data_IF_784870412040
#
_entry.id   IF_784870412040
#
_cell.length_a   1.000
_cell.length_b   1.000
_cell.length_c   1.000
_cell.angle_alpha   90.00
_cell.angle_beta   90.00
_cell.angle_gamma   90.00
#
_symmetry.space_group_name_H-M   'P 1'
#
loop_
_entity.id
_entity.type
_entity.pdbx_description
1 polymer ?
#
# COMPACT_ATOMS: atom_id res chain seq x y z
N UNK A 1 -50.81 -13.50 -16.10
CA UNK A 1 -51.56 -12.54 -15.01
C UNK A 1 -51.08 -11.53 -14.83
N UNK A 2 -51.46 -10.67 -14.96
CA UNK A 2 -51.34 -9.23 -14.59
C UNK A 2 -51.01 -8.81 -13.09
N UNK A 3 -49.90 -7.97 -12.88
CA UNK A 3 -50.32 -6.93 -11.80
C UNK A 3 -48.61 -7.10 -10.64
N UNK A 4 -47.78 -6.46 -11.47
CA UNK A 4 -46.79 -5.45 -10.32
C UNK A 4 -46.75 -4.51 -11.25
N UNK A 5 -47.62 -3.78 -11.20
CA UNK A 5 -47.60 -2.14 -11.62
C UNK A 5 -46.63 -1.77 -10.23
N UNK A 6 -46.00 -0.18 -10.89
CA UNK A 6 -44.83 0.13 -10.08
C UNK A 6 -46.25 0.93 -9.16
N UNK A 7 -46.46 0.96 -7.85
CA UNK A 7 -47.23 1.80 -7.32
C UNK A 7 -46.74 3.23 -6.88
N UNK A 8 -47.15 3.75 -8.04
CA UNK A 8 -46.47 5.48 -7.54
C UNK A 8 -47.45 6.14 -6.62
N UNK A 9 -47.95 5.67 -6.08
CA UNK A 9 -49.02 6.35 -4.94
C UNK A 9 -47.72 5.88 -3.32
N UNK A 10 -47.26 4.43 -3.67
CA UNK A 10 -46.13 4.50 -2.32
C UNK A 10 -44.92 5.14 -3.14
N UNK A 11 -44.45 5.23 -4.40
CA UNK A 11 -43.44 6.24 -4.22
C UNK A 11 -43.47 7.18 -4.17
N UNK A 12 -44.58 8.02 -4.46
CA UNK A 12 -44.60 9.40 -3.84
C UNK A 12 -45.16 9.78 -2.68
N UNK A 13 -45.30 8.94 -2.15
CA UNK A 13 -46.03 9.13 -0.74
C UNK A 13 -44.48 8.72 0.20
N UNK A 14 -43.44 7.80 -0.30
CA UNK A 14 -41.76 7.14 0.49
C UNK A 14 -40.98 8.77 -0.03
N UNK A 15 -41.37 9.32 -1.04
CA UNK A 15 -40.38 10.89 -1.65
C UNK A 15 -40.63 11.61 -0.73
N UNK A 16 -42.41 11.44 -0.09
CA UNK A 16 -42.38 13.61 0.63
C UNK A 16 -42.32 12.95 2.03
N UNK A 17 -42.26 11.83 2.60
CA UNK A 17 -41.73 11.09 3.98
C UNK A 17 -39.98 11.15 4.22
N UNK A 18 -39.41 11.30 2.62
CA UNK A 18 -38.00 10.70 3.15
C UNK A 18 -37.58 9.52 3.38
N UNK A 19 -38.95 8.28 3.13
CA UNK A 19 -38.38 6.92 3.21
C UNK A 19 -37.62 6.64 1.85
N UNK A 20 -37.21 5.31 2.25
CA UNK A 20 -36.33 4.26 1.07
C UNK A 20 -36.92 4.15 -0.08
N UNK A 21 -37.03 4.73 -1.64
CA UNK A 21 -37.48 3.96 -2.77
C UNK A 21 -37.09 2.62 -3.26
N UNK A 22 -36.05 2.20 -2.81
CA UNK A 22 -35.90 1.15 -2.65
C UNK A 22 -35.26 0.57 -1.90
N UNK A 23 -35.13 -1.01 -2.29
CA UNK A 23 -35.00 -2.03 -0.68
C UNK A 23 -36.29 -2.75 -0.35
N UNK A 24 -36.53 -3.46 0.96
CA UNK A 24 -37.25 -4.53 0.68
C UNK A 24 -38.56 -4.41 1.12
N UNK A 25 -38.90 -3.12 1.37
CA UNK A 25 -40.64 -2.05 1.35
C UNK A 25 -40.00 -0.70 0.56
N UNK A 26 -39.41 -0.92 -0.42
CA UNK A 26 -39.14 0.35 -1.40
C UNK A 26 -40.24 0.44 -2.58
N UNK A 27 -40.85 0.96 -3.24
CA UNK A 27 -41.69 1.27 -4.42
C UNK A 27 -41.07 0.62 -5.15
N UNK A 28 -39.85 1.05 -5.64
CA UNK A 28 -38.96 0.83 -7.18
C UNK A 28 -38.48 -0.55 -6.85
N UNK A 29 -38.38 -1.13 -5.53
CA UNK A 29 -37.35 -2.29 -5.63
C UNK A 29 -38.21 -3.60 -6.57
N UNK A 30 -39.46 -3.68 -6.96
CA UNK A 30 -40.01 -4.39 -7.99
C UNK A 30 -39.94 -4.17 -9.80
N UNK A 31 -39.51 -2.78 -9.67
CA UNK A 31 -39.39 -2.44 -11.04
C UNK A 31 -37.47 -2.95 -11.30
N UNK A 32 -36.44 -2.89 -9.93
CA UNK A 32 -35.13 -3.25 -10.53
C UNK A 32 -35.46 -4.76 -10.48
N UNK A 33 -36.07 -5.57 -10.40
CA UNK A 33 -35.96 -7.21 -9.86
C UNK A 33 -36.28 -7.33 -11.76
N UNK A 34 -37.44 -6.79 -12.12
CA UNK A 34 -37.87 -6.29 -13.63
C UNK A 34 -36.76 -6.41 -14.55
N UNK A 35 -36.48 -5.25 -14.48
CA UNK A 35 -34.89 -4.71 -15.64
C UNK A 35 -34.25 -6.00 -15.48
N UNK A 36 -33.65 -6.42 -14.68
CA UNK A 36 -32.63 -7.31 -14.37
C UNK A 36 -33.14 -8.83 -15.17
N UNK A 37 -33.82 -9.36 -14.28
CA UNK A 37 -34.59 -10.40 -14.92
C UNK A 37 -34.39 -10.51 -16.42
N UNK A 38 -35.62 -9.03 -16.88
CA UNK A 38 -35.45 -9.09 -18.37
C UNK A 38 -34.56 -9.32 -19.35
N UNK A 39 -33.34 -8.62 -18.57
CA UNK A 39 -32.03 -8.31 -19.11
C UNK A 39 -31.41 -9.82 -19.33
N UNK A 40 -31.41 -10.47 -18.41
CA UNK A 40 -30.79 -11.90 -18.33
C UNK A 40 -31.98 -13.01 -19.30
N UNK A 41 -32.77 -12.89 -19.75
CA UNK A 41 -33.89 -13.18 -20.47
C UNK A 41 -33.58 -12.93 -22.01
N UNK A 42 -33.27 -11.83 -21.94
CA UNK A 42 -32.97 -11.38 -23.45
C UNK A 42 -31.19 -11.69 -23.79
N UNK A 43 -30.37 -11.74 -22.97
CA UNK A 43 -28.99 -12.71 -22.64
C UNK A 43 -29.66 -14.10 -23.56
N UNK A 44 -30.21 -14.96 -22.54
CA UNK A 44 -30.77 -16.18 -22.74
C UNK A 44 -30.83 -16.53 -23.96
N UNK A 45 -31.88 -15.37 -25.04
CA UNK A 45 -32.56 -15.55 -26.37
C UNK A 45 -31.81 -15.32 -27.23
N UNK A 46 -30.52 -14.31 -27.05
CA UNK A 46 -29.48 -14.26 -27.96
C UNK A 46 -28.16 -15.40 -27.78
N UNK A 47 -28.19 -15.87 -26.97
CA UNK A 47 -27.80 -17.34 -26.51
C UNK A 47 -27.88 -18.63 -27.09
N UNK A 48 -29.43 -18.58 -27.11
CA UNK A 48 -30.02 -19.87 -27.64
C UNK A 48 -30.46 -19.54 -29.20
N UNK A 49 -29.64 -18.71 -30.00
CA UNK A 49 -29.77 -18.89 -31.84
C UNK A 49 -30.32 -20.21 -32.43
N UNK A 50 -30.74 -19.98 -33.82
CA UNK A 50 -30.97 -21.08 -34.37
C UNK A 50 -30.28 -21.97 -34.89
N UNK A 51 -29.34 -21.44 -34.88
CA UNK A 51 -27.78 -23.02 -34.79
C UNK A 51 -27.67 -23.81 -33.44
N UNK A 52 -28.03 -23.49 -32.03
CA UNK A 52 -28.00 -23.88 -30.80
C UNK A 52 -29.06 -24.78 -30.62
N UNK A 53 -30.48 -24.34 -31.15
CA UNK A 53 -31.82 -25.37 -30.76
C UNK A 53 -31.76 -26.43 -32.09
N UNK A 54 -30.99 -26.06 -33.49
CA UNK A 54 -30.76 -26.83 -34.17
C UNK A 54 -29.64 -28.40 -33.44
N UNK A 55 -28.76 -28.26 -33.02
CA UNK A 55 -27.94 -29.04 -32.31
C UNK A 55 -28.14 -29.60 -30.76
N UNK A 56 -29.42 -29.24 -30.56
CA UNK A 56 -30.65 -30.11 -29.58
C UNK A 56 -30.59 -29.10 -28.08
N UNK A 57 -29.89 -28.02 -28.28
CA UNK A 57 -29.71 -26.64 -27.00
C UNK A 57 -31.10 -26.46 -26.66
N UNK A 58 -31.31 -26.39 -25.35
CA UNK A 58 -32.93 -25.66 -25.26
C UNK A 58 -32.61 -25.15 -23.96
N UNK A 59 -33.72 -24.02 -23.72
CA UNK A 59 -34.26 -23.56 -22.20
C UNK A 59 -34.46 -24.60 -21.13
N UNK A 60 -33.93 -24.69 -20.60
CA UNK A 60 -34.21 -26.02 -19.10
C UNK A 60 -34.38 -25.36 -17.62
N UNK A 61 -35.20 -24.46 -18.05
CA UNK A 61 -35.59 -23.79 -16.29
C UNK A 61 -34.91 -22.87 -16.37
N UNK A 62 -35.14 -21.98 -14.60
CA UNK A 62 -34.36 -20.82 -14.05
C UNK A 62 -33.50 -21.31 -12.73
N UNK A 63 -32.76 -20.64 -12.60
CA UNK A 63 -32.30 -20.81 -11.41
C UNK A 63 -32.36 -19.12 -10.53
N UNK A 64 -32.83 -19.51 -8.87
CA UNK A 64 -33.66 -18.18 -8.57
C UNK A 64 -31.93 -18.01 -7.54
N UNK A 65 -31.85 -17.02 -7.52
CA UNK A 65 -30.51 -16.19 -6.19
C UNK A 65 -30.83 -14.78 -6.06
N UNK A 66 -30.62 -14.55 -4.80
CA UNK A 66 -30.65 -13.32 -4.27
C UNK A 66 -29.34 -12.47 -4.28
N UNK A 67 -29.24 -11.14 -4.56
CA UNK A 67 -28.57 -10.45 -5.28
C UNK A 67 -28.50 -9.05 -4.67
N UNK A 68 -27.49 -8.79 -3.94
CA UNK A 68 -27.31 -7.95 -3.56
C UNK A 68 -26.61 -6.29 -4.47
N UNK A 69 -27.36 -5.38 -4.03
CA UNK A 69 -27.28 -4.13 -5.59
C UNK A 69 -27.22 -2.84 -4.29
N UNK A 70 -26.87 -1.83 -5.13
CA UNK A 70 -26.99 -0.22 -4.18
C UNK A 70 -28.33 0.16 -3.75
N UNK A 71 -29.31 -0.57 -4.28
CA UNK A 71 -30.72 -0.31 -3.89
C UNK A 71 -31.19 -1.90 -3.14
N UNK A 72 -30.32 -2.43 -2.69
CA UNK A 72 -31.12 -3.33 -2.00
C UNK A 72 -30.68 -4.94 -2.23
N UNK A 73 -31.27 -5.56 -1.95
CA UNK A 73 -31.75 -7.25 -2.01
C UNK A 73 -32.84 -7.25 -3.18
N UNK A 74 -32.93 -8.10 -3.99
CA UNK A 74 -33.54 -7.97 -5.03
C UNK A 74 -33.24 -9.94 -5.58
N UNK A 75 -34.35 -10.18 -6.16
CA UNK A 75 -34.28 -11.82 -6.53
C UNK A 75 -34.24 -11.64 -8.11
N UNK A 76 -33.32 -12.70 -8.36
CA UNK A 76 -32.64 -12.94 -10.14
C UNK A 76 -33.37 -14.03 -10.35
N UNK A 77 -33.80 -14.44 -11.10
CA UNK A 77 -34.09 -15.78 -11.48
C UNK A 77 -33.39 -15.98 -13.28
N UNK A 78 -32.18 -16.57 -13.21
CA UNK A 78 -30.98 -16.78 -14.13
C UNK A 78 -31.86 -17.66 -14.75
N UNK A 79 -32.04 -17.59 -16.10
CA UNK A 79 -32.32 -18.43 -17.11
C UNK A 79 -31.06 -19.91 -17.60
N UNK A 80 -31.43 -20.92 -17.21
CA UNK A 80 -30.51 -21.78 -17.37
C UNK A 80 -30.65 -22.69 -18.99
N UNK A 81 -29.86 -23.00 -19.85
CA UNK A 81 -30.08 -24.12 -20.99
C UNK A 81 -29.46 -25.22 -20.54
N UNK A 82 -30.02 -26.56 -21.55
CA UNK A 82 -29.99 -27.66 -21.55
C UNK A 82 -28.60 -28.51 -21.15
N UNK A 83 -27.44 -27.85 -21.89
CA UNK A 83 -25.98 -27.88 -22.27
C UNK A 83 -24.82 -27.51 -21.13
N UNK A 84 -25.77 -26.41 -20.31
CA UNK A 84 -25.09 -25.36 -19.22
C UNK A 84 -23.84 -24.88 -20.06
N UNK A 85 -23.94 -24.08 -21.43
CA UNK A 85 -23.34 -23.57 -21.79
C UNK A 85 -23.50 -21.76 -21.79
N UNK A 86 -24.78 -21.14 -21.45
CA UNK A 86 -24.91 -20.33 -21.23
C UNK A 86 -24.18 -19.09 -20.03
N UNK A 87 -23.05 -18.26 -20.42
CA UNK A 87 -22.33 -17.59 -19.79
C UNK A 87 -23.27 -15.94 -19.81
N UNK A 88 -23.92 -15.91 -18.52
CA UNK A 88 -25.09 -14.43 -18.32
C UNK A 88 -23.79 -13.06 -18.43
N UNK A 89 -24.25 -12.21 -18.84
CA UNK A 89 -23.32 -11.18 -18.51
C UNK A 89 -23.60 -9.79 -17.52
N UNK A 90 -25.02 -9.89 -17.34
CA UNK A 90 -25.82 -8.27 -16.35
C UNK A 90 -25.58 -9.34 -15.30
N UNK A 91 -25.85 -10.07 -14.98
CA UNK A 91 -25.27 -11.07 -13.62
C UNK A 91 -25.16 -12.15 -14.01
N UNK A 92 -23.30 -12.59 -13.23
CA UNK A 92 -22.83 -13.56 -13.53
C UNK A 92 -22.89 -14.59 -12.81
N UNK A 93 -22.74 -15.98 -13.30
CA UNK A 93 -23.16 -17.12 -12.19
C UNK A 93 -22.24 -17.40 -11.44
N UNK A 94 -23.19 -17.75 -9.99
CA UNK A 94 -22.82 -17.72 -8.66
C UNK A 94 -22.89 -16.30 -7.91
N UNK A 95 -22.88 -15.11 -9.26
CA UNK A 95 -22.72 -13.68 -8.80
C UNK A 95 -23.68 -13.39 -8.12
N UNK A 96 -23.80 -13.13 -6.78
CA UNK A 96 -24.80 -12.71 -5.38
C UNK A 96 -24.53 -11.04 -5.20
N UNK A 97 -23.80 -9.95 -5.72
CA UNK A 97 -23.63 -8.83 -5.38
C UNK A 97 -23.34 -8.22 -6.58
N UNK A 98 -24.44 -7.59 -7.16
CA UNK A 98 -24.34 -6.42 -8.22
C UNK A 98 -24.56 -5.03 -8.13
N UNK A 99 -22.99 -4.94 -7.62
CA UNK A 99 -22.37 -3.67 -7.31
C UNK A 99 -21.32 -3.45 -7.53
N UNK A 100 -20.86 -3.11 -9.04
CA UNK A 100 -19.39 -2.56 -9.08
C UNK A 100 -19.51 -1.45 -8.09
N UNK A 101 -20.45 -0.24 -7.66
CA UNK A 101 -20.68 0.73 -6.96
C UNK A 101 -20.25 0.36 -5.36
N UNK A 102 -20.89 -0.81 -5.00
CA UNK A 102 -20.34 -1.28 -3.46
C UNK A 102 -19.72 -1.52 -3.17
N UNK A 103 -18.70 -2.23 -3.87
CA UNK A 103 -17.47 -3.11 -3.99
C UNK A 103 -16.74 -2.23 -3.89
N UNK A 104 -16.50 -1.22 -4.61
CA UNK A 104 -15.51 0.19 -4.78
C UNK A 104 -15.56 0.79 -3.44
N UNK A 105 -16.88 1.23 -3.14
CA UNK A 105 -17.09 1.92 -1.70
C UNK A 105 -16.93 1.01 -0.12
N UNK A 106 -16.85 -0.37 -0.41
CA UNK A 106 -16.31 -1.35 0.28
C UNK A 106 -14.69 -1.23 0.32
N UNK A 107 -14.16 -0.92 -0.93
CA UNK A 107 -12.82 -1.04 -0.58
C UNK A 107 -11.76 0.35 -0.45
N UNK A 108 -12.81 1.39 -0.88
CA UNK A 108 -12.41 2.54 -0.05
C UNK A 108 -12.59 2.92 1.52
N UNK A 109 -13.58 2.48 1.74
CA UNK A 109 -14.02 2.35 3.45
C UNK A 109 -12.17 1.77 3.90
N UNK A 110 -12.36 0.77 3.17
CA UNK A 110 -11.22 -0.64 4.07
C UNK A 110 -9.89 0.47 3.97
N UNK A 111 -9.58 1.39 2.34
CA UNK A 111 -8.20 1.47 2.35
C UNK A 111 -8.36 3.06 3.30
N UNK A 112 -9.07 3.38 4.10
CA UNK A 112 -9.42 4.31 4.63
C UNK A 112 -9.12 3.27 6.21
N UNK A 113 -9.05 2.60 6.08
CA UNK A 113 -8.93 2.31 7.69
C UNK A 113 -9.96 1.40 8.49
N UNK A 114 -11.57 1.66 7.28
CA UNK A 114 -12.18 1.14 8.41
C UNK A 114 -12.43 -0.60 8.59
N UNK A 115 -12.62 -0.85 10.03
CA UNK A 115 -12.94 -2.02 9.86
C UNK A 115 -13.84 -3.18 9.35
N UNK A 116 -13.72 -4.81 9.14
CA UNK A 116 -15.20 -5.21 8.06
C UNK A 116 -16.21 -5.12 9.27
N UNK A 117 -16.08 -5.14 10.19
CA UNK A 117 -17.26 -4.93 11.19
C UNK A 117 -17.70 -3.93 11.20
N UNK A 118 -17.42 -2.57 11.06
CA UNK A 118 -17.76 -1.18 10.89
C UNK A 118 -18.38 -0.97 9.23
N UNK A 119 -17.63 -1.43 8.50
CA UNK A 119 -18.08 -1.49 7.10
C UNK A 119 -19.50 -2.33 7.02
N UNK A 120 -19.20 -3.70 7.89
CA UNK A 120 -20.55 -4.28 7.62
C UNK A 120 -21.74 -3.34 8.23
N UNK A 121 -21.77 -3.00 9.31
CA UNK A 121 -23.07 -2.20 10.21
C UNK A 121 -23.25 -1.04 9.65
N UNK A 122 -22.45 -0.18 8.51
CA UNK A 122 -22.44 0.56 8.02
C UNK A 122 -23.53 0.66 7.00
N UNK A 123 -23.07 -0.62 5.95
CA UNK A 123 -23.84 -1.14 4.95
C UNK A 123 -25.17 -1.62 5.80
N UNK A 124 -25.18 -2.35 6.78
CA UNK A 124 -27.02 -2.74 7.36
C UNK A 124 -27.43 -1.36 7.52
N UNK A 125 -27.03 -0.31 7.96
CA UNK A 125 -27.80 1.13 8.34
C UNK A 125 -27.99 1.77 7.44
N UNK A 126 -27.23 2.10 6.00
CA UNK A 126 -27.57 2.48 5.16
C UNK A 126 -28.31 2.03 4.14
N UNK A 127 -28.10 0.98 3.67
CA UNK A 127 -28.63 0.27 2.79
C UNK A 127 -29.74 -0.91 3.11
N UNK A 128 -29.78 -1.51 4.19
CA UNK A 128 -30.51 -2.64 4.81
C UNK A 128 -30.09 -4.01 4.37
N UNK A 129 -28.82 -4.15 4.30
CA UNK A 129 -27.95 -4.66 3.70
C UNK A 129 -26.87 -5.47 4.39
N UNK A 130 -27.30 -6.57 4.83
CA UNK A 130 -26.41 -7.41 5.62
C UNK A 130 -24.80 -8.13 5.25
N UNK A 131 -23.79 -7.70 5.53
CA UNK A 131 -22.60 -8.16 4.50
C UNK A 131 -22.07 -8.59 6.07
N UNK A 132 -21.76 -10.21 5.68
CA UNK A 132 -21.01 -10.76 6.64
C UNK A 132 -19.12 -10.54 5.97
N UNK A 133 -18.54 -10.51 7.58
CA UNK A 133 -17.04 -10.15 7.42
C UNK A 133 -16.34 -10.79 6.14
N UNK A 134 -16.87 -12.09 6.12
CA UNK A 134 -15.81 -12.83 4.53
C UNK A 134 -16.27 -12.23 3.25
N UNK A 135 -17.77 -12.08 3.63
CA UNK A 135 -18.37 -11.53 1.95
C UNK A 135 -17.12 -9.96 1.83
N UNK A 136 -16.90 -9.37 2.97
CA UNK A 136 -16.29 -7.96 3.17
C UNK A 136 -14.69 -8.05 2.43
N UNK A 137 -14.41 -9.75 3.14
CA UNK A 137 -12.98 -10.11 2.70
C UNK A 137 -12.64 -10.42 1.12
N UNK A 138 -13.67 -11.11 0.81
CA UNK A 138 -13.57 -11.66 -0.52
C UNK A 138 -13.64 -10.91 -1.90
N UNK A 139 -14.76 -9.57 -1.39
CA UNK A 139 -14.88 -7.95 -2.14
C UNK A 139 -13.40 -7.56 -2.22
N UNK A 140 -12.25 -7.14 -1.05
CA UNK A 140 -11.28 -6.29 -0.94
C UNK A 140 -10.30 -7.56 -1.32
N UNK A 141 -10.41 -8.72 -1.38
CA UNK A 141 -9.24 -9.78 -1.92
C UNK A 141 -9.51 -9.14 -3.71
N UNK A 142 -10.49 -8.86 -4.21
CA UNK A 142 -10.72 -8.06 -5.93
C UNK A 142 -9.08 -7.32 -5.68
N UNK A 143 -8.61 -6.76 -5.00
CA UNK A 143 -7.39 -5.87 -5.14
C UNK A 143 -6.05 -6.67 -5.85
N UNK A 144 -6.12 -8.45 -4.89
CA UNK A 144 -5.03 -8.81 -4.95
C UNK A 144 -4.19 -9.17 -6.45
N UNK A 145 -4.96 -9.24 -7.52
CA UNK A 145 -4.33 -8.89 -9.11
C UNK A 145 -3.72 -7.52 -9.30
N UNK A 146 -4.25 -6.58 -8.79
CA UNK A 146 -3.58 -4.91 -9.14
C UNK A 146 -2.41 -4.99 -8.10
N UNK A 147 -2.19 -5.56 -6.90
CA UNK A 147 -1.03 -5.81 -5.77
C UNK A 147 -0.26 -6.09 -7.03
N UNK A 148 -0.30 -7.51 -7.46
CA UNK A 148 0.86 -8.64 -7.82
C UNK A 148 1.01 -8.11 -9.19
N UNK A 149 0.45 -6.96 -9.96
CA UNK A 149 0.41 -6.42 -11.06
C UNK A 149 1.42 -5.15 -10.85
N UNK A 150 1.14 -4.39 -9.67
CA UNK A 150 1.89 -3.04 -9.65
C UNK A 150 3.13 -3.68 -8.81
N UNK A 151 3.58 -4.79 -8.19
CA UNK A 151 4.93 -5.22 -7.80
C UNK A 151 5.52 -5.92 -8.96
N UNK A 152 5.39 -6.38 -10.02
CA UNK A 152 5.84 -6.82 -10.99
C UNK A 152 5.96 -5.54 -11.51
N UNK A 153 5.42 -4.14 -11.88
CA UNK A 153 5.93 -3.44 -12.78
C UNK A 153 7.02 -3.22 -13.24
N UNK A 154 7.70 -2.47 -14.35
CA UNK A 154 8.92 -1.92 -14.73
C UNK A 154 9.12 -0.82 -14.12
N UNK A 155 10.36 -0.47 -13.45
CA UNK A 155 11.14 0.75 -12.79
C UNK A 155 11.84 1.60 -13.62
N UNK A 156 11.68 2.62 -13.23
CA UNK A 156 12.77 3.65 -14.30
C UNK A 156 14.32 3.31 -13.97
N UNK A 157 14.92 3.63 -15.25
CA UNK A 157 16.78 3.05 -15.10
C UNK A 157 17.10 3.26 -14.08
N UNK A 158 16.97 4.83 -13.57
CA UNK A 158 17.69 5.45 -12.54
C UNK A 158 16.96 5.93 -11.40
N UNK A 159 17.12 6.04 -10.35
CA UNK A 159 16.74 6.66 -9.38
C UNK A 159 17.74 7.41 -8.41
N UNK A 160 17.59 9.01 -8.09
CA UNK A 160 18.28 9.98 -7.93
C UNK A 160 18.72 9.04 -6.31
N UNK A 161 17.36 8.88 -5.27
CA UNK A 161 17.93 8.80 -3.98
C UNK A 161 17.04 7.81 -3.69
N UNK A 162 17.03 6.58 -2.67
CA UNK A 162 16.30 5.63 -2.28
C UNK A 162 16.60 5.61 -0.81
N UNK A 163 15.09 5.33 -0.04
CA UNK A 163 15.16 5.39 1.45
C UNK A 163 14.56 3.64 1.34
N UNK A 164 15.35 3.28 2.27
CA UNK A 164 14.45 1.89 2.68
C UNK A 164 14.43 1.78 4.42
N UNK A 165 13.34 1.27 4.37
CA UNK A 165 12.86 1.37 5.80
C UNK A 165 11.23 0.33 6.42
N UNK A 166 11.12 0.45 7.32
CA UNK A 166 10.41 -0.77 7.67
C UNK A 166 9.06 0.30 8.95
N UNK A 167 8.18 -0.57 8.84
CA UNK A 167 6.72 -0.26 9.59
C UNK A 167 6.62 -1.84 10.73
N UNK A 168 6.50 -1.72 11.73
CA UNK A 168 6.43 -3.02 12.31
C UNK A 168 4.73 -3.14 12.66
N UNK A 169 4.46 -4.38 12.39
CA UNK A 169 3.10 -4.68 12.59
C UNK A 169 2.83 -5.96 13.37
N UNK A 170 1.86 -6.25 13.88
CA UNK A 170 1.26 -7.57 14.45
C UNK A 170 0.31 -8.06 13.65
N UNK A 171 1.18 -9.47 13.37
CA UNK A 171 0.38 -10.56 12.41
C UNK A 171 0.22 -11.87 12.84
N UNK A 172 -0.95 -12.22 12.64
CA UNK A 172 -1.22 -14.25 12.99
C UNK A 172 -0.24 -14.61 12.24
N UNK A 173 0.51 -15.56 12.61
CA UNK A 173 0.95 -16.47 11.83
C UNK A 173 0.18 -17.95 11.51
N UNK A 174 0.76 -18.92 10.72
CA UNK A 174 -0.43 -20.13 10.64
C UNK A 174 -0.75 -21.10 11.32
N UNK A 175 -0.01 -20.55 12.69
CA UNK A 175 -0.50 -21.14 14.03
C UNK A 175 -1.25 -19.98 14.77
N UNK A 176 -1.74 -18.88 14.16
CA UNK A 176 -2.80 -18.68 14.51
C UNK A 176 -1.96 -17.66 15.92
N UNK A 177 -0.92 -17.63 16.18
CA UNK A 177 0.05 -16.79 17.09
C UNK A 177 0.56 -15.15 16.40
N UNK A 178 -0.10 -14.17 17.29
CA UNK A 178 0.60 -12.64 17.11
C UNK A 178 1.90 -12.28 17.28
N UNK A 179 2.74 -12.66 15.78
CA UNK A 179 4.00 -12.38 15.46
C UNK A 179 4.16 -11.20 15.54
N UNK A 180 5.53 -10.49 15.20
CA UNK A 180 5.99 -9.15 14.89
C UNK A 180 6.27 -9.17 13.58
N UNK A 181 6.19 -8.24 12.43
CA UNK A 181 6.40 -8.42 10.90
C UNK A 181 6.72 -7.03 10.85
N UNK A 182 8.29 -7.10 10.10
CA UNK A 182 7.90 -5.76 9.32
C UNK A 182 7.93 -5.51 7.92
N UNK A 183 7.13 -4.59 7.63
CA UNK A 183 6.64 -4.43 6.26
C UNK A 183 8.00 -3.22 5.88
N UNK A 184 9.23 -3.76 5.00
CA UNK A 184 10.02 -2.61 4.06
C UNK A 184 9.45 -2.45 3.00
N UNK A 185 9.76 -0.80 3.06
CA UNK A 185 8.82 0.35 1.76
C UNK A 185 9.95 0.78 1.45
N UNK A 186 10.34 0.57 -0.01
CA UNK A 186 11.03 1.02 -0.98
C UNK A 186 10.94 2.31 -1.38
N UNK A 187 11.39 3.68 -1.19
CA UNK A 187 10.63 4.79 -2.12
C UNK A 187 11.71 5.47 -2.12
N UNK A 188 11.61 6.07 -3.26
CA UNK A 188 12.79 6.32 -4.47
C UNK A 188 11.84 7.78 -4.75
N UNK A 189 13.56 8.65 -5.73
CA UNK A 189 13.03 10.04 -6.33
C UNK A 189 13.65 9.58 -7.43
N UNK A 190 12.85 9.49 -8.70
CA UNK A 190 13.10 9.48 -10.18
C UNK A 190 13.60 11.06 -10.65
N UNK A 191 14.53 10.61 -11.22
CA UNK A 191 14.78 11.46 -12.67
C UNK A 191 14.35 13.08 -12.43
N UNK A 192 13.07 12.58 -12.58
CA UNK A 192 11.99 13.84 -12.99
C UNK A 192 11.45 15.23 -11.29
N UNK A 193 12.47 13.79 -10.10
CA UNK A 193 11.72 14.25 -8.68
C UNK A 193 10.66 14.21 -8.23
N UNK A 194 10.26 12.98 -8.98
CA UNK A 194 8.85 12.62 -8.72
C UNK A 194 9.50 11.30 -7.66
N UNK A 195 8.26 11.72 -6.52
CA UNK A 195 8.11 10.72 -5.42
C UNK A 195 7.97 9.30 -6.41
N UNK A 196 8.53 7.90 -5.78
CA UNK A 196 7.63 6.49 -6.20
C UNK A 196 7.86 5.16 -5.14
N UNK A 197 7.21 4.82 -4.99
CA UNK A 197 7.56 3.60 -3.99
C UNK A 197 7.41 2.48 -5.21
N UNK A 198 8.99 1.77 -4.82
CA UNK A 198 9.57 0.69 -5.69
C UNK A 198 9.32 -0.65 -5.59
N UNK A 199 8.91 -0.62 -4.12
CA UNK A 199 8.26 -1.94 -3.45
C UNK A 199 7.58 -2.04 -2.53
N UNK A 200 7.42 -3.16 -2.22
CA UNK A 200 6.82 -3.40 -0.77
C UNK A 200 7.30 -5.12 -0.08
N UNK A 201 8.04 -5.29 0.77
CA UNK A 201 8.30 -6.22 1.28
C UNK A 201 8.23 -6.96 2.88
N UNK A 202 7.17 -8.11 2.78
CA UNK A 202 7.45 -8.02 4.08
C UNK A 202 8.22 -9.56 4.75
N UNK A 203 8.69 -9.29 5.79
CA UNK A 203 10.10 -9.93 6.44
C UNK A 203 9.72 -10.79 7.45
N UNK A 204 10.08 -12.34 7.68
CA UNK A 204 10.00 -12.81 8.88
C UNK A 204 10.98 -12.59 9.87
N UNK A 205 12.42 -12.12 9.05
CA UNK A 205 13.28 -12.58 9.83
C UNK A 205 14.75 -10.94 8.35
N UNK A 206 15.36 -10.24 9.31
CA UNK A 206 16.03 -9.44 8.56
C UNK A 206 17.80 -9.92 8.50
N UNK A 207 17.81 -10.32 7.35
CA UNK A 207 19.04 -11.33 6.91
C UNK A 207 19.82 -10.85 5.63
N UNK A 208 21.23 -10.81 5.25
CA UNK A 208 21.88 -10.36 3.66
C UNK A 208 20.77 -10.86 2.58
N UNK A 209 20.55 -12.14 2.58
CA UNK A 209 19.87 -12.91 1.59
C UNK A 209 18.24 -12.27 1.94
N UNK A 210 18.06 -11.54 2.23
CA UNK A 210 16.74 -10.92 2.36
C UNK A 210 17.10 -9.81 1.65
N UNK A 211 17.96 -8.69 1.94
CA UNK A 211 18.32 -7.87 1.14
C UNK A 211 19.11 -7.80 0.18
N UNK A 212 19.74 -9.08 -0.38
CA UNK A 212 19.96 -9.00 -1.82
C UNK A 212 18.84 -9.44 -2.56
N UNK A 213 18.13 -10.08 -2.34
CA UNK A 213 16.60 -10.28 -2.90
C UNK A 213 15.86 -9.33 -3.17
N UNK A 214 15.67 -8.43 -2.09
CA UNK A 214 15.13 -7.15 -2.68
C UNK A 214 15.64 -6.35 -3.52
N UNK A 215 16.95 -6.42 -3.75
CA UNK A 215 18.29 -5.21 -4.27
C UNK A 215 17.72 -5.93 -5.78
N UNK A 216 18.04 -7.58 -6.08
CA UNK A 216 17.86 -8.37 -7.44
C UNK A 216 16.30 -7.78 -7.88
N UNK A 217 14.97 -8.03 -7.23
CA UNK A 217 13.53 -7.75 -7.23
C UNK A 217 14.17 -6.44 -8.05
N UNK A 218 14.55 -5.05 -7.87
CA UNK A 218 14.45 -4.21 -8.24
C UNK A 218 15.32 -4.15 -9.36
N UNK A 219 16.51 -4.59 -9.63
CA UNK A 219 17.05 -4.98 -10.85
C UNK A 219 16.97 -5.51 -11.75
N UNK A 220 15.63 -6.88 -11.96
CA UNK A 220 14.86 -7.54 -12.41
C UNK A 220 14.06 -6.62 -13.25
N UNK A 221 13.39 -5.65 -12.50
CA UNK A 221 12.21 -4.86 -12.71
C UNK A 221 12.63 -3.48 -13.51
N UNK A 222 14.01 -3.50 -14.04
CA UNK A 222 14.77 -2.61 -14.65
C UNK A 222 15.32 -1.06 -14.36
N UNK A 223 15.40 -1.16 -12.36
CA UNK A 223 16.56 -0.46 -12.04
C UNK A 223 18.04 -1.01 -12.53
N UNK A 224 18.91 0.33 -12.96
CA UNK A 224 19.99 0.28 -13.49
C UNK A 224 20.99 0.85 -12.50
N UNK A 225 20.51 1.80 -11.89
CA UNK A 225 20.95 2.78 -11.23
C UNK A 225 20.65 3.39 -10.15
N UNK A 226 21.20 3.47 -8.74
CA UNK A 226 20.85 4.49 -7.77
C UNK A 226 21.37 5.43 -7.43
N UNK A 227 21.45 6.09 -7.45
CA UNK A 227 22.97 7.10 -6.80
C UNK A 227 23.32 7.02 -5.24
N UNK A 228 22.09 7.42 -4.35
CA UNK A 228 21.94 7.49 -3.07
C UNK A 228 21.15 6.57 -2.66
N UNK A 229 21.65 5.85 -1.83
CA UNK A 229 20.75 4.80 -1.19
C UNK A 229 20.73 4.83 0.55
N UNK A 230 19.68 5.62 1.14
CA UNK A 230 19.64 5.91 2.26
C UNK A 230 18.93 4.81 3.50
N UNK A 231 19.40 4.18 4.21
CA UNK A 231 18.92 2.99 5.12
C UNK A 231 19.87 2.64 6.32
N UNK A 232 18.43 2.06 7.19
CA UNK A 232 18.99 1.48 8.75
C UNK A 232 19.89 1.30 8.48
N UNK A 233 21.23 0.77 10.06
CA UNK A 233 22.50 0.46 9.73
C UNK A 233 21.57 -1.38 10.19
N UNK A 234 20.90 -1.70 9.53
CA UNK A 234 21.13 -3.15 10.11
C UNK A 234 22.38 -3.77 9.28
N UNK A 235 22.89 -5.10 9.72
CA UNK A 235 24.05 -5.63 9.21
C UNK A 235 24.20 -6.29 7.94
N UNK A 236 24.99 -5.90 7.38
CA UNK A 236 25.26 -6.56 5.58
C UNK A 236 23.94 -6.14 4.77
N UNK A 237 23.09 -5.15 5.12
CA UNK A 237 22.02 -4.21 4.58
C UNK A 237 22.95 -3.23 3.27
N UNK A 238 23.80 -2.52 3.65
CA UNK A 238 25.11 -1.88 2.49
C UNK A 238 25.65 -2.67 1.85
N UNK A 239 25.72 -3.67 2.47
CA UNK A 239 26.84 -5.06 1.47
C UNK A 239 25.76 -5.52 0.20
N UNK A 240 24.73 -5.76 0.83
CA UNK A 240 23.85 -6.62 -0.10
C UNK A 240 23.53 -5.12 -1.48
N UNK A 241 23.27 -3.67 -1.15
CA UNK A 241 23.35 -2.85 -1.73
C UNK A 241 24.09 -2.79 -3.11
N UNK A 242 25.30 -2.73 -2.62
CA UNK A 242 26.84 -2.49 -3.37
C UNK A 242 26.99 -3.91 -3.90
N UNK A 243 26.80 -5.00 -3.21
CA UNK A 243 26.42 -6.29 -4.21
C UNK A 243 25.43 -6.15 -5.53
N UNK A 244 24.50 -5.72 -5.85
CA UNK A 244 24.00 -5.51 -7.26
C UNK A 244 23.80 -3.92 -7.46
N UNK A 245 24.06 -2.93 -6.88
CA UNK A 245 24.31 -1.58 -7.40
C UNK A 245 26.30 -1.15 -7.02
N UNK A 246 26.95 -1.56 -7.37
CA UNK A 246 28.52 -1.62 -6.88
C UNK A 246 28.69 0.23 -6.78
N UNK A 247 28.26 1.00 -7.09
CA UNK A 247 28.63 2.72 -7.56
C UNK A 247 27.59 3.41 -6.80
N UNK A 248 26.46 2.70 -5.82
CA UNK A 248 25.92 3.61 -4.88
C UNK A 248 26.26 3.41 -3.80
N UNK A 249 26.43 5.57 -3.16
CA UNK A 249 26.85 6.02 -2.47
C UNK A 249 25.52 5.49 -1.15
N UNK A 250 26.05 4.75 -0.55
CA UNK A 250 25.39 4.43 0.77
C UNK A 250 25.43 5.32 2.12
N UNK A 251 24.38 5.83 2.39
CA UNK A 251 24.44 6.66 3.68
C UNK A 251 23.52 5.67 4.82
N UNK A 252 23.87 5.96 5.93
CA UNK A 252 23.31 4.89 7.11
C UNK A 252 22.47 6.55 8.04
N UNK A 253 21.56 5.99 8.22
CA UNK A 253 20.52 6.82 8.77
C UNK A 253 20.87 7.45 10.32
N UNK A 254 21.47 8.69 10.48
CA UNK A 254 21.79 9.27 11.53
C UNK A 254 20.84 8.83 12.45
N UNK A 255 19.69 9.34 12.47
CA UNK A 255 18.24 9.29 13.33
C UNK A 255 17.95 7.85 14.25
N UNK A 256 18.45 6.42 13.07
CA UNK A 256 18.05 5.22 13.75
C UNK A 256 19.47 4.95 14.43
N UNK A 257 20.85 5.64 13.91
CA UNK A 257 22.10 5.21 14.78
C UNK A 257 21.77 5.96 15.95
N UNK A 258 21.06 7.12 16.13
CA UNK A 258 21.03 7.55 17.32
C UNK A 258 20.04 7.09 18.35
N UNK A 259 19.27 6.24 17.73
CA UNK A 259 17.42 5.45 18.44
C UNK A 259 18.46 4.45 18.79
N UNK A 260 19.58 3.66 17.91
CA UNK A 260 19.98 2.75 18.65
C UNK A 260 20.77 2.43 19.52
N UNK A 261 21.57 4.10 19.71
CA UNK A 261 22.48 4.21 20.80
C UNK A 261 21.94 4.93 21.91
N UNK A 262 20.69 5.52 22.01
CA UNK A 262 19.97 5.23 23.37
C UNK A 262 19.77 4.48 23.99
N UNK A 263 19.23 3.24 23.87
CA UNK A 263 19.14 1.70 23.90
C UNK A 263 19.98 1.30 25.04
N UNK A 264 20.91 1.81 24.91
CA UNK A 264 22.50 1.04 26.02
C UNK A 264 23.37 2.38 26.66
N UNK A 265 22.37 3.30 26.00
CA UNK A 265 22.41 4.70 27.41
C UNK A 265 21.79 4.85 28.00
N UNK A 266 22.59 4.86 29.54
CA UNK A 266 21.49 5.06 31.04
C UNK A 266 20.82 5.94 31.16
N UNK A 267 19.32 6.59 31.41
CA UNK A 267 18.30 7.28 31.13
C UNK A 267 18.91 8.63 32.09
N UNK A 268 19.41 8.40 32.99
CA UNK A 268 20.13 9.82 33.58
C UNK A 268 20.97 10.64 32.69
N UNK A 269 21.42 10.02 31.67
CA UNK A 269 22.82 10.90 30.85
C UNK A 269 21.97 10.54 29.31
N UNK A 270 20.99 10.24 28.96
CA UNK A 270 20.56 10.47 28.05
C UNK A 270 20.94 12.05 27.25
N UNK A 271 19.88 12.84 28.38
CA UNK A 271 19.57 14.24 27.76
C UNK A 271 20.90 14.92 27.46
N UNK A 272 21.91 14.94 28.20
CA UNK A 272 23.11 14.92 28.09
C UNK A 272 24.42 14.45 27.00
N UNK A 273 23.92 13.09 27.23
CA UNK A 273 24.63 12.72 25.44
C UNK A 273 24.11 13.16 24.42
N UNK A 274 22.86 13.38 24.52
CA UNK A 274 22.46 14.03 23.06
C UNK A 274 22.45 15.16 22.28
N UNK A 275 22.86 16.17 23.84
CA UNK A 275 23.26 17.32 23.55
C UNK A 275 24.68 17.19 22.94
N UNK A 276 25.55 16.45 23.43
CA UNK A 276 27.19 16.35 23.14
C UNK A 276 26.76 15.84 21.36
N UNK A 277 26.20 14.50 21.48
CA UNK A 277 25.76 14.30 20.06
C UNK A 277 25.54 14.71 18.87
N UNK A 278 24.26 15.95 19.23
CA UNK A 278 23.88 16.86 18.53
C UNK A 278 25.20 17.69 17.62
N UNK A 279 26.39 18.12 18.68
CA UNK A 279 27.30 18.73 17.48
C UNK A 279 27.89 17.69 16.64
N UNK A 280 27.90 16.94 16.75
CA UNK A 280 28.32 15.48 15.57
C UNK A 280 28.03 15.72 14.16
N UNK A 281 26.41 15.68 14.20
CA UNK A 281 25.85 15.49 13.16
C UNK A 281 25.10 17.07 12.74
N UNK A 282 25.23 17.77 13.67
CA UNK A 282 25.31 19.25 13.07
C UNK A 282 26.04 20.16 13.15
N UNK A 283 27.68 19.66 12.38
CA UNK A 283 28.67 20.14 12.06
C UNK A 283 29.00 20.70 10.52
N UNK A 284 29.05 21.55 10.31
CA UNK A 284 29.67 22.00 8.88
C UNK A 284 29.94 21.02 7.39
N UNK A 285 31.09 20.17 8.55
CA UNK A 285 31.96 19.52 7.99
C UNK A 285 32.49 18.26 8.46
N UNK A 286 32.73 17.25 7.63
CA UNK A 286 33.41 15.60 7.97
C UNK A 286 34.09 16.37 8.57
N UNK A 287 35.49 16.80 8.88
CA UNK A 287 36.34 17.23 9.68
C UNK A 287 35.89 17.29 11.21
N UNK A 288 35.00 18.38 11.18
CA UNK A 288 34.90 19.02 12.34
C UNK A 288 33.89 18.05 12.84
N UNK A 289 32.78 17.38 11.89
CA UNK A 289 31.75 16.24 12.88
C UNK A 289 32.89 14.93 13.48
N UNK A 290 34.02 14.70 12.62
CA UNK A 290 35.04 13.75 13.45
C UNK A 290 35.78 14.26 14.80
N UNK A 291 36.11 15.50 14.67
CA UNK A 291 36.51 16.32 15.94
C UNK A 291 35.72 16.48 17.27
N UNK A 292 33.69 16.32 16.99
CA UNK A 292 32.89 16.91 18.02
C UNK A 292 33.05 14.90 18.42
N UNK A 293 33.01 13.99 17.27
CA UNK A 293 32.92 12.85 17.61
C UNK A 293 33.96 12.41 19.11
N UNK A 294 35.15 12.76 18.34
CA UNK A 294 36.20 12.67 19.39
C UNK A 294 36.37 13.20 20.68
N UNK A 295 35.61 14.45 21.02
CA UNK A 295 35.00 15.26 21.93
C UNK A 295 34.05 14.37 23.28
N UNK A 296 33.51 13.76 21.52
CA UNK A 296 32.11 12.60 22.65
C UNK A 296 32.72 11.40 23.13
N UNK A 297 33.46 10.85 22.89
CA UNK A 297 34.36 9.25 23.15
C UNK A 297 35.41 9.97 24.37
N UNK A 298 35.81 10.97 24.45
CA UNK A 298 36.16 11.24 25.42
C UNK A 298 35.73 11.43 26.52
N UNK A 299 34.63 12.05 26.58
CA UNK A 299 33.58 12.19 27.96
C UNK A 299 32.79 11.23 28.28
N UNK A 300 32.26 10.00 26.97
CA UNK A 300 31.58 9.32 27.14
C UNK A 300 31.86 7.76 27.01
N UNK A 301 32.57 7.65 26.39
CA UNK A 301 33.79 6.14 25.69
C UNK A 301 34.28 5.51 27.04
N UNK A 302 34.50 5.66 27.84
CA UNK A 302 34.95 4.83 28.95
C UNK A 302 33.54 3.87 29.73
N UNK A 303 32.06 5.42 29.75
CA UNK A 303 31.40 4.57 30.10
C UNK A 303 30.21 3.71 29.37
N UNK A 304 30.36 3.95 27.63
CA UNK A 304 29.47 3.85 26.60
C UNK A 304 30.50 3.17 25.23
N UNK A 305 31.10 2.32 26.01
CA UNK A 305 32.31 2.49 24.99
C UNK A 305 31.54 1.35 23.05
N UNK A 306 30.83 0.42 23.17
CA UNK A 306 30.21 -0.22 22.62
C UNK A 306 29.56 0.88 21.58
N UNK A 307 28.84 1.86 22.50
CA UNK A 307 27.85 2.69 21.88
C UNK A 307 29.04 4.09 20.80
N UNK A 308 29.86 4.06 21.21
CA UNK A 308 31.34 5.03 20.49
C UNK A 308 31.83 4.13 19.49
N UNK A 309 32.17 2.83 19.57
CA UNK A 309 32.53 1.59 18.49
C UNK A 309 31.44 1.96 17.84
N UNK A 310 30.23 1.71 18.14
CA UNK A 310 29.59 1.58 17.01
C UNK A 310 29.38 2.89 15.68
N UNK A 311 29.52 4.15 16.31
CA UNK A 311 29.66 5.25 15.73
C UNK A 311 30.92 5.54 15.18
N UNK A 312 31.79 4.57 15.23
CA UNK A 312 33.76 4.34 14.43
C UNK A 312 33.62 3.85 13.51
N UNK A 313 32.67 2.50 13.78
CA UNK A 313 32.63 1.08 12.95
C UNK A 313 31.95 1.48 11.93
N UNK A 314 30.78 2.77 11.38
CA UNK A 314 29.62 2.87 10.88
C UNK A 314 30.15 4.56 10.36
N UNK A 315 31.18 5.17 10.48
CA UNK A 315 31.28 6.46 10.53
C UNK A 315 31.52 6.93 8.99
N UNK A 316 32.13 6.44 8.33
CA UNK A 316 32.31 6.73 6.85
C UNK A 316 30.66 6.92 5.77
N UNK A 317 29.62 5.89 6.43
CA UNK A 317 28.32 5.38 5.76
C UNK A 317 27.62 6.19 6.35
N UNK A 318 27.95 6.92 8.14
CA UNK A 318 27.14 7.92 8.85
C UNK A 318 27.66 9.43 7.99
N UNK A 319 28.82 9.61 7.61
CA UNK A 319 29.13 11.04 6.89
C UNK A 319 29.37 11.16 5.32
N UNK A 320 28.45 10.32 4.63
CA UNK A 320 28.92 10.29 3.22
C UNK A 320 27.84 11.22 2.88
N UNK A 321 26.89 11.85 3.54
CA UNK A 321 26.16 12.80 3.27
C UNK A 321 26.53 14.25 2.96
N UNK A 322 28.01 14.59 3.84
CA UNK A 322 29.14 15.60 3.93
C UNK A 322 29.69 15.70 2.45
N UNK A 323 29.91 15.23 1.49
CA UNK A 323 30.08 15.72 -0.09
C UNK A 323 29.27 16.12 -0.42
N UNK A 324 27.98 16.09 -0.43
CA UNK A 324 26.72 16.86 -1.17
C UNK A 324 26.32 18.08 -0.63
N UNK A 325 26.12 18.95 -1.55
CA UNK A 325 25.19 19.88 -1.05
C UNK A 325 24.85 20.52 0.12
N UNK A 326 24.23 20.86 0.30
CA UNK A 326 22.98 21.90 1.91
C UNK A 326 21.60 21.25 1.08
N UNK A 327 21.26 21.69 -0.06
CA UNK A 327 20.02 21.54 -0.69
C UNK A 327 19.79 19.50 -0.70
N UNK A 328 20.99 19.21 -0.82
CA UNK A 328 21.12 17.76 -1.22
C UNK A 328 20.68 16.78 0.05
N UNK A 329 21.75 17.38 1.30
CA UNK A 329 21.62 17.32 2.71
C UNK A 329 20.40 17.18 3.46
N UNK A 330 19.56 18.10 3.11
CA UNK A 330 17.99 18.69 3.26
C UNK A 330 17.29 17.37 2.90
N UNK A 331 17.44 16.67 2.03
CA UNK A 331 16.60 15.66 1.18
C UNK A 331 17.20 14.42 2.44
N UNK A 332 18.25 14.19 2.26
CA UNK A 332 19.15 12.91 2.54
C UNK A 332 18.56 12.93 4.37
N UNK A 333 18.79 13.89 4.89
CA UNK A 333 18.70 13.83 6.16
C UNK A 333 16.86 14.34 6.91
N UNK A 334 16.24 14.33 6.08
CA UNK A 334 14.72 15.53 6.52
C UNK A 334 13.73 14.14 7.27
N UNK A 335 13.76 13.19 6.62
CA UNK A 335 13.14 11.83 6.90
C UNK A 335 11.73 11.90 6.43
N UNK A 336 11.37 13.12 6.27
CA UNK A 336 9.71 14.19 5.59
C UNK A 336 9.03 12.83 4.54
N UNK A 337 10.15 12.64 3.57
CA UNK A 337 10.33 11.65 2.57
C UNK A 337 8.89 10.22 2.75
N UNK A 338 10.00 9.57 4.19
CA UNK A 338 9.49 8.32 4.26
C UNK A 338 8.80 8.74 5.50
N UNK A 339 9.01 9.31 6.06
CA UNK A 339 8.49 9.64 7.59
C UNK A 339 6.93 9.86 7.43
N UNK A 340 6.82 10.73 6.10
CA UNK A 340 5.22 11.27 5.83
C UNK A 340 4.68 10.41 5.04
N UNK A 341 5.02 9.06 4.60
CA UNK A 341 4.61 8.03 3.51
C UNK A 341 3.71 7.54 5.08
N UNK A 342 5.46 6.88 6.15
CA UNK A 342 4.82 6.12 7.25
C UNK A 342 3.51 6.37 7.74
N UNK A 343 3.56 7.61 8.16
CA UNK A 343 2.65 8.44 9.34
C UNK A 343 1.65 8.22 8.77
N UNK A 344 1.45 8.32 7.32
CA UNK A 344 0.05 8.50 6.42
C UNK A 344 -0.51 6.59 6.05
N UNK A 345 0.21 5.99 6.17
CA UNK A 345 -0.06 4.28 6.41
C UNK A 345 -0.14 3.90 8.17
N UNK A 346 0.65 4.55 9.13
CA UNK A 346 0.33 4.42 10.41
C UNK A 346 -1.41 5.42 10.68
N UNK A 347 -2.05 6.13 10.17
CA UNK A 347 -3.34 6.78 10.08
C UNK A 347 -4.42 6.01 9.74
N UNK A 348 -4.01 4.93 8.87
CA UNK A 348 -4.70 3.91 8.65
C UNK A 348 -5.32 3.07 9.07
N UNK A 349 -3.94 2.25 9.40
CA UNK A 349 -3.24 0.86 10.20
C UNK A 349 -3.99 0.85 11.92
N UNK A 350 -3.45 2.11 12.38
CA UNK A 350 -3.62 2.58 13.73
C UNK A 350 -4.61 2.14 14.74
N UNK A 351 -5.79 1.44 14.02
CA UNK A 351 -7.22 1.19 14.35
C UNK A 351 -7.40 -0.25 14.18
N UNK A 352 -5.90 -1.01 13.63
CA UNK A 352 -6.15 -2.57 13.42
C UNK A 352 -4.86 -3.30 14.01
N UNK A 353 -5.33 -3.93 15.29
CA UNK A 353 -4.45 -4.10 16.96
C UNK A 353 -3.20 -5.65 16.61
N UNK A 354 -4.12 -6.53 15.34
CA UNK A 354 -3.27 -7.60 14.92
C UNK A 354 -4.08 -8.20 13.46
N UNK A 355 -3.55 -8.10 12.68
CA UNK A 355 -3.66 -8.46 11.43
C UNK A 355 -4.00 -9.80 10.89
N UNK A 356 -4.62 -10.49 10.19
CA UNK A 356 -4.98 -11.65 10.69
C UNK A 356 -3.92 -13.39 9.61
N UNK A 357 -3.13 -12.05 8.76
CA UNK A 357 -2.35 -12.46 7.51
C UNK A 357 -1.55 -11.39 7.17
N UNK A 358 -0.57 -11.74 6.64
CA UNK A 358 0.59 -11.35 5.62
C UNK A 358 0.18 -10.38 4.59
N UNK A 359 -0.77 -11.32 4.09
CA UNK A 359 -2.21 -11.11 2.90
C UNK A 359 -2.89 -9.51 2.94
N UNK A 360 -2.95 -9.65 4.34
CA UNK A 360 -4.43 -8.85 4.72
C UNK A 360 -3.28 -7.59 5.17
N UNK A 361 -2.23 -7.83 5.50
CA UNK A 361 -1.26 -6.39 6.19
C UNK A 361 -1.14 -5.72 4.68
N UNK A 362 -0.25 -6.17 3.63
CA UNK A 362 0.36 -5.96 2.60
C UNK A 362 -0.82 -5.40 1.36
N UNK A 363 -2.16 -6.07 1.53
CA UNK A 363 -3.51 -5.47 1.35
C UNK A 363 -3.62 -4.05 1.68
N UNK A 364 -3.74 -3.71 2.97
CA UNK A 364 -4.09 -2.66 3.71
C UNK A 364 -2.99 -1.55 3.38
N UNK A 365 -1.94 -1.78 3.23
CA UNK A 365 -0.50 -0.95 3.02
C UNK A 365 -0.73 -0.14 1.68
N UNK A 366 -0.99 -1.28 0.38
CA UNK A 366 -1.37 -1.34 -0.55
C UNK A 366 -1.90 -0.11 -1.12
N UNK A 367 -3.08 -0.49 -0.53
CA UNK A 367 -4.77 0.51 -0.71
C UNK A 367 -4.32 2.02 -0.41
N UNK A 368 -3.70 1.80 0.72
CA UNK A 368 -3.14 2.90 1.63
C UNK A 368 -2.17 3.51 0.50
N UNK A 369 -1.35 3.33 0.21
CA UNK A 369 0.06 3.73 -0.93
C UNK A 369 -1.01 4.32 -1.92
N UNK A 370 -1.66 3.88 -2.31
CA UNK A 370 -2.84 3.94 -3.66
C UNK A 370 -3.25 5.34 -3.54
N UNK A 371 -3.83 5.70 -2.26
CA UNK A 371 -4.51 7.07 -2.23
C UNK A 371 -3.29 8.18 -1.52
N UNK A 372 -2.35 7.92 -1.35
CA UNK A 372 -1.23 8.79 -0.76
C UNK A 372 -0.32 8.91 -2.51
N UNK A 373 -0.14 8.16 -3.40
CA UNK A 373 0.53 8.58 -4.40
C UNK A 373 -0.30 9.37 -5.84
N UNK A 374 -1.76 9.67 -5.48
CA UNK A 374 -2.59 9.97 -6.34
C UNK A 374 -1.96 11.72 -5.65
N UNK A 375 -1.80 11.83 -4.64
CA UNK A 375 -1.57 13.43 -4.40
C UNK A 375 0.41 13.64 -4.64
N UNK A 376 0.95 12.61 -5.44
CA UNK A 376 2.66 12.80 -5.48
C UNK A 376 2.41 13.03 -7.32
N UNK A 377 1.60 14.18 -7.04
CA UNK A 377 1.76 14.57 -8.87
C UNK A 377 2.92 15.71 -8.82
N UNK A 378 3.17 16.61 -8.21
CA UNK A 378 4.16 17.39 -8.42
C UNK A 378 5.73 17.17 -8.00
N UNK A 379 6.47 17.27 -8.92
CA UNK A 379 8.59 17.18 -8.20
C UNK A 379 9.02 17.91 -6.81
N UNK A 380 9.39 17.23 -6.51
CA UNK A 380 10.05 17.97 -4.83
C UNK A 380 10.83 19.23 -5.16
N UNK A 381 10.24 20.21 -4.17
CA UNK A 381 10.75 21.15 -4.09
C UNK A 381 12.01 21.81 -4.28
N UNK A 382 12.03 22.53 -4.92
CA UNK A 382 13.65 22.98 -5.91
C UNK A 382 14.49 21.99 -6.88
N UNK A 383 13.88 20.82 -6.99
CA UNK A 383 14.43 19.70 -7.70
C UNK A 383 15.33 20.20 -8.67
N UNK A 384 14.59 21.35 -9.81
CA UNK A 384 15.76 21.39 -10.86
C UNK A 384 17.18 21.83 -10.64
N UNK A 385 17.41 22.59 -9.31
CA UNK A 385 18.71 22.81 -8.90
C UNK A 385 19.24 21.63 -8.38
N UNK A 386 18.67 20.67 -7.32
CA UNK A 386 19.14 19.42 -6.92
C UNK A 386 19.59 19.01 -7.78
N UNK A 387 18.81 18.50 -9.25
CA UNK A 387 19.07 18.01 -10.65
C UNK A 387 20.13 18.20 -11.53
N UNK A 388 20.59 19.51 -10.83
CA UNK A 388 21.80 20.03 -11.85
C UNK A 388 23.32 19.27 -10.98
N UNK A 389 23.06 19.54 -9.66
CA UNK A 389 24.09 19.37 -8.80
C UNK A 389 24.22 17.88 -8.55
N UNK A 390 23.11 17.07 -8.59
CA UNK A 390 23.63 15.57 -8.60
C UNK A 390 23.96 15.14 -10.31
N UNK A 391 23.58 16.19 -11.11
CA UNK A 391 24.23 15.70 -12.40
C UNK A 391 25.71 15.73 -12.70
N UNK A 392 25.81 16.83 -11.98
CA UNK A 392 27.84 17.47 -12.25
C UNK A 392 28.25 15.99 -11.16
N UNK A 393 27.83 16.04 -9.83
CA UNK A 393 28.28 15.29 -8.98
C UNK A 393 28.67 13.68 -9.80
N UNK A 394 27.37 13.10 -10.25
CA UNK A 394 27.60 11.61 -11.20
C UNK A 394 27.95 12.08 -12.23
N UNK A 395 27.85 12.65 -13.02
CA UNK A 395 28.12 12.92 -14.93
C UNK A 395 27.23 11.26 -15.28
N UNK A 396 27.98 11.03 -16.29
CA UNK A 396 27.11 10.01 -16.97
C UNK A 396 25.83 9.31 -16.61
N UNK A 397 26.15 8.53 -15.21
CA UNK A 397 24.93 8.17 -14.20
C UNK A 397 23.67 9.18 -14.13
N UNK A 398 23.79 10.08 -14.14
CA UNK A 398 22.56 11.13 -13.93
C UNK A 398 22.40 11.90 -14.79
N UNK A 399 22.38 11.92 -16.53
CA UNK A 399 21.92 12.54 -17.29
C UNK A 399 20.16 13.22 -17.13
N UNK A 400 20.41 14.45 -16.83
CA UNK A 400 19.13 15.36 -17.29
C UNK A 400 18.92 16.02 -18.87
N UNK A 401 19.73 15.47 -19.32
CA UNK A 401 19.81 16.74 -21.07
C UNK A 401 20.36 15.46 -21.43
#
# INVERSE_FOLDING_TARGET
MDNLEIDYKKAAQQLRSGEALFGKDGALAPMLERILNAALEGEMDAHLNSADRSSGNRRNGKMSKTVQTKYGEVIVETPRDRDGSFKPETVKKRETILAEGMADQIINMYALGTSTRDISKYFEREFNTTLSAETISSITDRVLPEITAWKSRMLDPVYAICWLDAIHYKVKDDKGRAVTRAIYNVLGINKSGHKDLLGMYISESEGANFWLDVMTDLQNRGVRDILICCVDGLKGFPDAIQSVFPETSVQLCVVHQIRNSIKYVGSKHQKEFLKDLKTVYGAVSKDSALAQLDMVDEKWGEMYPIVIKSWRDNWDRLTEYFQYTPAIRKLIYTTNTVEGYHRQVRKVTKNKGVFPSDTALEKLVYLAYRDISEKWTMPLSNWALISQQLAIKFGDRFKIM
#
